data_IF_386849683077
#
_entry.id   IF_386849683077
#
_cell.length_a   1.000
_cell.length_b   1.000
_cell.length_c   1.000
_cell.angle_alpha   90.00
_cell.angle_beta   90.00
_cell.angle_gamma   90.00
#
_symmetry.space_group_name_H-M   'P 1'
#
loop_
_entity.id
_entity.type
_entity.pdbx_description
1 polymer ?
#
# COMPACT_ATOMS: atom_id res chain seq x y z
N UNK A 1 58.14 -58.82 12.07
CA UNK A 1 56.75 -59.25 11.33
C UNK A 1 56.54 -59.97 10.45
N UNK A 2 55.75 -61.04 10.81
CA UNK A 2 55.58 -62.43 10.31
C UNK A 2 54.67 -62.21 8.86
N UNK A 3 55.51 -62.73 7.63
CA UNK A 3 54.91 -62.91 6.46
C UNK A 3 53.85 -63.76 7.14
N UNK A 4 52.36 -63.49 6.85
CA UNK A 4 50.96 -64.30 6.76
C UNK A 4 50.85 -64.07 4.89
N UNK A 5 50.51 -65.19 4.32
CA UNK A 5 49.74 -65.05 2.81
C UNK A 5 48.71 -65.40 3.16
N UNK A 6 47.82 -65.27 3.86
CA UNK A 6 46.31 -65.13 4.15
C UNK A 6 45.95 -63.74 4.13
N UNK A 7 46.25 -63.20 4.71
CA UNK A 7 46.23 -61.40 4.70
C UNK A 7 46.93 -60.85 4.57
N UNK A 8 46.69 -60.03 3.48
CA UNK A 8 47.67 -58.48 3.04
C UNK A 8 47.18 -57.30 3.84
N UNK A 9 47.63 -57.30 5.08
CA UNK A 9 47.46 -56.00 5.79
C UNK A 9 48.08 -54.56 5.26
N UNK A 10 48.99 -54.20 3.86
CA UNK A 10 49.26 -53.38 3.19
C UNK A 10 48.33 -52.87 2.06
N UNK A 11 47.79 -54.03 1.62
CA UNK A 11 46.25 -53.67 0.50
C UNK A 11 45.31 -53.45 0.97
N UNK A 12 45.14 -53.76 2.36
CA UNK A 12 43.80 -53.65 3.14
C UNK A 12 44.19 -52.54 3.45
N UNK A 13 45.30 -51.79 4.29
CA UNK A 13 45.48 -50.04 4.58
C UNK A 13 45.33 -49.31 3.18
N UNK A 14 46.06 -49.85 2.10
CA UNK A 14 45.85 -49.02 0.83
C UNK A 14 44.47 -49.23 0.55
N UNK A 15 43.72 -50.11 0.56
CA UNK A 15 42.17 -50.00 -0.15
C UNK A 15 41.21 -48.93 1.19
N UNK A 16 41.65 -48.79 2.54
CA UNK A 16 40.91 -48.26 3.45
C UNK A 16 41.11 -46.73 3.41
N UNK A 17 42.42 -46.30 2.99
CA UNK A 17 42.63 -44.76 2.67
C UNK A 17 42.51 -44.54 0.86
N UNK A 18 42.10 -45.65 -0.18
CA UNK A 18 41.54 -45.34 -1.20
C UNK A 18 40.58 -45.10 -0.83
N UNK A 19 39.33 -45.39 -0.06
CA UNK A 19 38.31 -45.45 0.24
C UNK A 19 37.43 -44.50 0.73
N UNK A 20 38.68 -43.34 1.62
CA UNK A 20 38.61 -42.24 2.40
C UNK A 20 39.04 -41.10 1.31
N UNK A 21 39.83 -41.74 0.68
CA UNK A 21 40.28 -40.36 -0.70
C UNK A 21 38.68 -39.96 -1.62
N UNK A 22 38.18 -41.37 -2.22
CA UNK A 22 37.00 -41.30 -3.00
C UNK A 22 35.99 -40.68 -2.41
N UNK A 23 35.34 -41.11 -1.29
CA UNK A 23 34.75 -40.10 -0.23
C UNK A 23 34.72 -38.81 -0.63
N UNK A 24 35.99 -37.92 0.29
CA UNK A 24 36.20 -36.82 -0.22
C UNK A 24 36.28 -36.32 -1.60
N UNK A 25 36.65 -36.98 -2.84
CA UNK A 25 36.57 -36.45 -3.75
C UNK A 25 35.19 -36.39 -4.34
N UNK A 26 33.83 -37.55 -3.67
CA UNK A 26 33.09 -37.41 -4.04
C UNK A 26 32.30 -35.92 -3.31
N UNK A 27 32.67 -35.65 -2.15
CA UNK A 27 31.62 -34.49 -1.54
C UNK A 27 32.40 -33.22 -2.22
N UNK A 28 33.79 -33.07 -2.58
CA UNK A 28 34.06 -32.00 -3.37
C UNK A 28 33.10 -31.80 -4.34
N UNK A 29 32.93 -32.79 -5.13
CA UNK A 29 32.44 -33.12 -6.33
C UNK A 29 31.20 -32.23 -6.26
N UNK A 30 30.57 -32.79 -5.04
CA UNK A 30 29.23 -32.44 -4.73
C UNK A 30 29.13 -30.93 -4.69
N UNK A 31 29.98 -30.61 -4.03
CA UNK A 31 30.30 -28.42 -3.42
C UNK A 31 30.49 -28.46 -4.88
N UNK A 32 31.12 -28.76 -5.64
CA UNK A 32 31.55 -27.91 -6.92
C UNK A 32 30.53 -28.17 -8.20
N UNK A 33 29.38 -28.99 -8.11
CA UNK A 33 28.46 -29.16 -9.23
C UNK A 33 27.28 -28.71 -8.35
N UNK A 34 27.16 -27.89 -6.82
CA UNK A 34 25.73 -27.40 -6.67
C UNK A 34 26.69 -25.70 -6.07
N UNK A 35 28.04 -25.53 -6.34
CA UNK A 35 28.14 -24.27 -6.10
C UNK A 35 28.14 -23.49 -4.86
N UNK A 36 27.61 -24.34 -3.76
CA UNK A 36 27.90 -24.33 -2.32
C UNK A 36 28.77 -24.78 -1.64
N UNK A 37 29.01 -24.61 -0.38
CA UNK A 37 30.13 -24.40 0.53
C UNK A 37 29.65 -25.74 1.20
N UNK A 38 28.34 -25.51 1.65
CA UNK A 38 27.77 -26.10 2.63
C UNK A 38 26.36 -26.92 2.29
N UNK A 39 26.47 -27.70 1.84
CA UNK A 39 25.27 -28.82 1.31
C UNK A 39 24.64 -29.46 1.96
N UNK A 40 25.10 -29.82 3.19
CA UNK A 40 24.32 -31.11 4.36
C UNK A 40 24.40 -30.52 5.47
N UNK A 41 23.46 -30.44 6.53
CA UNK A 41 23.33 -30.40 7.96
C UNK A 41 24.85 -31.01 8.79
N UNK A 42 25.25 -31.77 8.09
CA UNK A 42 26.62 -32.57 8.88
C UNK A 42 27.63 -31.86 8.41
N UNK A 43 28.07 -30.94 7.58
CA UNK A 43 29.37 -30.16 6.93
C UNK A 43 29.27 -29.25 7.99
N UNK A 44 28.18 -28.39 8.09
CA UNK A 44 28.26 -27.08 9.30
C UNK A 44 26.51 -26.55 9.48
N UNK A 45 26.01 -27.22 10.56
CA UNK A 45 24.47 -27.06 10.78
C UNK A 45 24.46 -25.84 11.05
N UNK A 46 25.64 -25.12 11.76
CA UNK A 46 25.14 -23.58 12.45
C UNK A 46 25.17 -22.62 11.23
N UNK A 47 26.20 -22.83 9.96
CA UNK A 47 26.21 -21.81 8.85
C UNK A 47 24.84 -22.42 7.90
N UNK A 48 24.58 -23.59 8.44
CA UNK A 48 23.52 -23.94 7.35
C UNK A 48 22.30 -23.12 8.31
N UNK A 49 21.86 -23.71 9.41
CA UNK A 49 20.89 -22.37 9.90
C UNK A 49 20.98 -21.03 9.97
N UNK A 50 22.02 -20.24 9.82
CA UNK A 50 22.23 -19.11 9.46
C UNK A 50 21.78 -18.74 8.25
N UNK A 51 22.47 -19.43 7.21
CA UNK A 51 22.20 -19.49 5.62
C UNK A 51 20.53 -19.52 5.31
N UNK A 52 19.83 -20.70 5.80
CA UNK A 52 18.40 -21.06 5.80
C UNK A 52 17.91 -19.61 6.72
N UNK A 53 18.36 -19.00 7.79
CA UNK A 53 17.66 -17.87 8.24
C UNK A 53 17.50 -16.56 7.18
N UNK A 54 18.81 -16.54 6.55
CA UNK A 54 19.01 -15.24 6.16
C UNK A 54 18.52 -15.59 4.29
N UNK A 55 18.05 -16.78 4.03
CA UNK A 55 17.14 -16.88 3.17
C UNK A 55 15.56 -16.73 2.95
N UNK A 56 15.40 -17.03 4.24
CA UNK A 56 13.74 -16.69 4.62
C UNK A 56 13.65 -15.06 5.43
N UNK A 57 14.94 -14.77 5.27
CA UNK A 57 14.99 -13.12 5.59
C UNK A 57 14.96 -12.64 4.10
N UNK A 58 15.26 -12.93 3.07
CA UNK A 58 15.69 -12.17 1.96
C UNK A 58 14.20 -12.63 1.38
N UNK A 59 13.39 -13.73 0.85
CA UNK A 59 12.09 -13.84 0.62
C UNK A 59 10.94 -13.43 1.30
N UNK A 60 10.92 -12.89 2.46
CA UNK A 60 10.24 -12.06 3.31
C UNK A 60 10.04 -10.65 2.56
N UNK A 61 11.90 -10.04 2.56
CA UNK A 61 12.15 -8.93 2.38
C UNK A 61 11.29 -8.89 0.83
N UNK A 62 11.56 -9.75 0.01
CA UNK A 62 11.24 -9.53 -1.42
C UNK A 62 9.79 -9.34 -1.61
N UNK A 63 8.93 -10.20 -0.31
CA UNK A 63 7.42 -9.99 -0.36
C UNK A 63 7.23 -8.23 0.08
N UNK A 64 7.48 -8.34 1.47
CA UNK A 64 7.50 -6.72 1.63
C UNK A 64 7.40 -5.71 0.99
N UNK A 65 8.89 -5.66 -0.17
CA UNK A 65 9.13 -4.77 -1.23
C UNK A 65 8.01 -4.79 -1.95
N UNK A 66 7.22 -5.63 -2.65
CA UNK A 66 5.66 -5.75 -2.88
C UNK A 66 4.46 -5.70 -2.48
N UNK A 67 4.53 -5.46 -1.27
CA UNK A 67 3.92 -4.82 -0.84
C UNK A 67 3.68 -3.30 -0.22
N UNK A 68 5.16 -2.77 0.14
CA UNK A 68 5.45 -1.35 -0.20
C UNK A 68 4.86 -0.90 -1.74
N UNK A 69 5.24 -1.46 -2.93
CA UNK A 69 4.74 -1.16 -3.98
C UNK A 69 3.00 -1.10 -4.33
N UNK A 70 2.24 -1.96 -3.75
CA UNK A 70 0.80 -2.07 -3.86
C UNK A 70 0.73 -0.54 -2.21
N UNK A 71 1.30 -0.76 -1.56
CA UNK A 71 1.04 0.95 -0.80
C UNK A 71 1.34 2.35 -1.76
N UNK A 72 2.36 1.89 -2.54
CA UNK A 72 2.66 3.32 -3.32
C UNK A 72 1.41 3.24 -4.41
N UNK A 73 1.06 2.12 -5.23
CA UNK A 73 -0.13 2.34 -5.63
C UNK A 73 -1.56 2.82 -5.59
N UNK A 74 -1.77 2.20 -4.10
CA UNK A 74 -2.65 3.07 -3.47
C UNK A 74 -2.84 4.40 -2.84
N UNK A 75 -1.74 4.78 -2.74
CA UNK A 75 -1.72 6.14 -2.37
C UNK A 75 -1.95 7.08 -3.85
N UNK A 76 -1.65 6.35 -4.93
CA UNK A 76 -1.19 7.03 -6.32
C UNK A 76 -2.66 7.41 -6.76
N UNK A 77 -3.52 6.23 -6.51
CA UNK A 77 -4.86 6.40 -6.87
C UNK A 77 -5.66 7.05 -5.79
N UNK A 78 -5.48 7.17 -4.46
CA UNK A 78 -6.04 8.35 -3.83
C UNK A 78 -5.66 9.69 -4.01
N UNK A 79 -4.53 10.21 -4.27
CA UNK A 79 -3.94 11.28 -4.56
C UNK A 79 -4.57 12.03 -6.00
N UNK A 80 -4.57 10.60 -7.01
CA UNK A 80 -5.55 10.99 -8.18
C UNK A 80 -7.04 11.80 -7.92
N UNK A 81 -7.42 10.77 -6.87
CA UNK A 81 -9.22 11.36 -7.06
C UNK A 81 -9.07 12.68 -5.83
N UNK A 82 -8.06 12.81 -5.40
CA UNK A 82 -7.72 14.32 -4.30
C UNK A 82 -7.44 15.53 -5.79
N UNK A 83 -6.84 15.04 -6.39
CA UNK A 83 -6.69 15.87 -7.54
C UNK A 83 -7.72 16.67 -7.83
N UNK A 84 -8.55 15.56 -8.71
CA UNK A 84 -9.43 16.42 -9.31
C UNK A 84 -11.00 17.07 -8.08
N UNK A 85 -10.93 16.60 -6.93
CA UNK A 85 -11.80 16.88 -5.62
C UNK A 85 -11.32 18.41 -5.89
N UNK A 86 -9.91 18.44 -5.83
CA UNK A 86 -9.18 19.48 -5.37
C UNK A 86 -9.82 20.79 -6.76
N UNK A 87 -9.40 20.49 -7.86
CA UNK A 87 -10.15 21.19 -9.00
C UNK A 87 -11.36 21.64 -9.31
N UNK A 88 -12.27 20.54 -9.03
CA UNK A 88 -13.36 21.00 -8.53
C UNK A 88 -13.85 22.18 -7.36
N UNK A 89 -13.16 22.10 -6.16
CA UNK A 89 -13.29 22.92 -4.89
C UNK A 89 -12.74 24.51 -5.69
N UNK A 90 -11.65 24.11 -6.83
CA UNK A 90 -11.20 25.66 -7.49
C UNK A 90 -12.58 26.42 -8.25
N UNK A 91 -12.94 25.24 -9.36
CA UNK A 91 -13.99 25.69 -9.70
C UNK A 91 -15.20 26.21 -9.18
N UNK A 92 -15.48 25.29 -8.20
CA UNK A 92 -16.67 25.90 -6.84
C UNK A 92 -16.65 27.63 -6.96
N UNK A 93 -15.22 27.57 -5.94
CA UNK A 93 -14.64 29.03 -5.82
C UNK A 93 -14.57 30.05 -6.47
N UNK A 94 -15.20 29.51 -8.43
CA UNK A 94 -14.45 30.98 -9.70
C UNK A 94 -16.32 31.35 -9.43
N UNK A 95 -16.96 30.52 -9.47
CA UNK A 95 -18.71 29.79 -9.39
C UNK A 95 -19.04 31.21 -8.29
N UNK A 96 -18.59 30.54 -7.13
CA UNK A 96 -18.59 31.69 -5.63
C UNK A 96 -18.29 33.44 -5.90
N UNK A 97 -17.14 33.41 -6.38
CA UNK A 97 -16.74 34.65 -6.74
C UNK A 97 -17.86 35.39 -8.13
N UNK A 98 -17.94 34.21 -9.07
CA UNK A 98 -18.67 35.13 -10.17
C UNK A 98 -20.00 35.53 -9.61
N UNK A 99 -21.30 34.72 -8.62
CA UNK A 99 -22.22 35.19 -8.12
C UNK A 99 -22.17 36.35 -7.08
N UNK A 100 -20.99 36.60 -6.38
CA UNK A 100 -20.99 37.53 -5.39
C UNK A 100 -20.87 39.03 -6.21
N UNK A 101 -20.45 38.97 -7.62
CA UNK A 101 -20.25 39.86 -8.14
C UNK A 101 -22.14 40.66 -8.13
N UNK A 102 -21.81 42.37 -8.18
CA UNK A 102 -23.22 42.77 -8.48
C UNK A 102 -23.43 42.99 -9.59
N UNK A 103 -22.66 42.91 -10.59
CA UNK A 103 -23.41 43.11 -12.01
C UNK A 103 -23.83 41.93 -12.68
N UNK A 104 -24.11 40.73 -11.78
CA UNK A 104 -24.98 39.35 -12.51
C UNK A 104 -26.46 39.48 -11.65
N UNK A 105 -27.19 39.27 -12.53
CA UNK A 105 -28.93 39.44 -12.05
C UNK A 105 -29.13 37.57 -11.37
N UNK A 106 -30.11 37.50 -11.41
CA UNK A 106 -30.80 36.32 -10.57
C UNK A 106 -30.78 35.11 -11.28
N UNK A 107 -31.22 35.31 -12.11
CA UNK A 107 -31.05 34.27 -12.91
C UNK A 107 -29.78 33.63 -13.41
N UNK A 108 -28.59 34.53 -13.94
CA UNK A 108 -27.21 34.02 -14.47
C UNK A 108 -27.03 33.35 -12.52
N UNK A 109 -27.46 33.66 -11.63
CA UNK A 109 -27.27 33.43 -10.34
C UNK A 109 -27.44 31.93 -10.13
N UNK A 110 -28.74 31.65 -11.16
CA UNK A 110 -29.70 30.64 -10.63
C UNK A 110 -29.00 29.25 -11.45
N UNK A 111 -28.21 29.63 -12.72
CA UNK A 111 -27.76 29.16 -13.37
C UNK A 111 -26.07 28.41 -12.22
N UNK A 112 -25.42 29.51 -12.37
CA UNK A 112 -24.34 29.19 -11.55
C UNK A 112 -24.80 28.44 -10.17
N UNK A 113 -26.03 28.34 -9.49
CA UNK A 113 -25.98 27.74 -8.37
C UNK A 113 -26.37 26.40 -8.71
N UNK A 114 -26.58 26.02 -9.68
CA UNK A 114 -27.20 24.81 -10.42
C UNK A 114 -26.15 23.83 -10.93
N UNK A 115 -24.95 24.41 -11.45
CA UNK A 115 -23.60 24.17 -11.97
C UNK A 115 -23.03 23.86 -10.56
N UNK A 116 -22.98 24.62 -9.54
CA UNK A 116 -21.77 24.49 -7.70
C UNK A 116 -22.76 23.73 -7.20
N UNK A 117 -24.08 22.88 -7.62
CA UNK A 117 -24.53 21.66 -7.14
C UNK A 117 -24.61 20.52 -7.50
N UNK A 118 -24.10 20.39 -9.18
CA UNK A 118 -23.96 19.06 -9.65
C UNK A 118 -21.88 19.15 -9.19
N UNK A 119 -21.25 19.95 -9.23
CA UNK A 119 -20.41 20.00 -8.39
C UNK A 119 -20.06 19.45 -7.30
N UNK A 120 -20.56 19.75 -6.28
CA UNK A 120 -21.10 19.20 -5.22
C UNK A 120 -21.45 17.54 -5.20
N UNK A 121 -22.09 17.12 -6.00
CA UNK A 121 -22.75 16.12 -6.06
C UNK A 121 -21.28 15.23 -6.95
N UNK A 122 -20.98 15.63 -7.68
CA UNK A 122 -19.52 15.10 -8.43
C UNK A 122 -18.22 14.64 -7.41
N UNK A 123 -18.19 15.73 -6.12
CA UNK A 123 -17.08 15.53 -4.96
C UNK A 123 -18.14 13.96 -4.55
N UNK A 124 -18.90 13.99 -4.13
CA UNK A 124 -19.54 12.77 -3.50
C UNK A 124 -19.67 11.51 -4.15
N UNK A 125 -19.60 11.69 -5.85
CA UNK A 125 -19.24 10.51 -6.84
C UNK A 125 -17.86 10.07 -6.89
N UNK A 126 -17.26 11.01 -6.68
CA UNK A 126 -15.45 10.63 -6.61
C UNK A 126 -15.43 10.10 -5.47
N UNK A 127 -15.41 10.66 -4.52
CA UNK A 127 -15.55 10.17 -3.34
C UNK A 127 -16.38 8.73 -2.96
N UNK A 128 -16.96 8.34 -3.38
CA UNK A 128 -17.68 7.35 -3.41
C UNK A 128 -17.19 6.06 -4.46
N UNK A 129 -16.40 6.78 -5.52
CA UNK A 129 -15.91 5.75 -6.85
C UNK A 129 -14.34 5.31 -6.42
N UNK A 130 -13.93 6.18 -5.77
CA UNK A 130 -12.60 6.13 -5.92
C UNK A 130 -12.39 5.05 -4.68
N UNK A 131 -11.43 3.67 -5.27
CA UNK A 131 -11.33 3.10 -4.77
C UNK A 131 -9.98 1.76 -5.05
N UNK A 132 -9.45 1.01 -4.26
CA UNK A 132 -8.15 0.52 -4.46
C UNK A 132 -8.47 -1.36 -4.31
N UNK A 133 -8.62 -2.47 -5.11
CA UNK A 133 -8.79 -3.34 -4.76
C UNK A 133 -10.09 -3.73 -3.76
N UNK A 134 -10.96 -2.96 -4.20
CA UNK A 134 -12.35 -3.11 -3.55
C UNK A 134 -12.70 -2.25 -2.25
N UNK A 135 -11.21 -1.71 -2.00
CA UNK A 135 -11.10 -0.65 -0.29
C UNK A 135 -11.47 1.01 -0.78
N UNK A 136 -12.40 1.30 -0.40
CA UNK A 136 -12.57 2.42 -0.91
C UNK A 136 -11.77 3.79 -0.22
N UNK A 137 -11.29 4.80 -0.60
CA UNK A 137 -10.15 5.70 -0.08
C UNK A 137 -10.29 6.72 0.15
N UNK A 138 -11.43 7.80 -0.18
CA UNK A 138 -11.88 8.85 -0.27
C UNK A 138 -13.53 9.23 0.73
N UNK A 139 -14.36 8.17 0.41
CA UNK A 139 -15.39 8.19 1.51
C UNK A 139 -15.83 8.12 2.35
N UNK A 140 -14.17 7.62 3.18
CA UNK A 140 -14.38 7.02 4.76
C UNK A 140 -14.33 5.23 4.72
N UNK A 141 -14.11 5.04 5.87
CA UNK A 141 -14.34 3.66 5.98
C UNK A 141 -15.44 2.96 5.79
N UNK A 142 -16.14 2.08 4.75
CA UNK A 142 -17.13 1.30 4.45
C UNK A 142 -17.40 1.34 5.60
N UNK A 143 -19.19 1.80 6.12
CA UNK A 143 -19.82 0.87 6.98
C UNK A 143 -19.78 -0.74 7.21
N UNK A 144 -19.86 -1.06 6.42
CA UNK A 144 -19.58 -2.90 6.04
C UNK A 144 -18.42 -3.51 6.34
N UNK A 145 -16.94 -2.55 5.77
CA UNK A 145 -15.66 -3.37 5.88
C UNK A 145 -15.12 -2.96 6.78
N UNK A 146 -15.06 -1.70 7.64
CA UNK A 146 -15.28 -1.52 8.95
C UNK A 146 -13.78 -1.25 9.16
N UNK A 147 -12.21 -0.76 8.32
CA UNK A 147 -11.26 -0.61 8.14
C UNK A 147 -10.95 0.47 8.50
N UNK A 148 -10.53 1.39 9.51
CA UNK A 148 -10.16 2.66 9.30
C UNK A 148 -8.86 2.84 9.38
N UNK A 149 -8.29 1.95 9.32
CA UNK A 149 -6.94 1.62 8.52
C UNK A 149 -6.13 0.49 7.71
N UNK A 150 -5.45 1.08 7.04
CA UNK A 150 -4.74 0.01 5.92
C UNK A 150 -3.20 -0.36 6.68
N UNK A 151 -2.74 -1.41 7.16
CA UNK A 151 -1.64 -1.73 7.75
C UNK A 151 -0.56 -2.84 6.77
N UNK A 152 0.22 -1.98 5.64
CA UNK A 152 1.28 -2.83 4.98
C UNK A 152 2.46 -3.25 5.72
N UNK A 153 2.78 -4.13 5.50
CA UNK A 153 3.42 -5.22 6.23
C UNK A 153 5.09 -4.71 5.26
N UNK A 154 5.95 -3.99 5.98
CA UNK A 154 7.25 -3.78 5.14
C UNK A 154 7.98 -4.64 5.54
N UNK A 155 8.33 -4.87 6.80
CA UNK A 155 9.39 -5.71 7.17
C UNK A 155 9.61 -7.07 7.00
N UNK A 156 11.24 -7.68 7.02
CA UNK A 156 11.04 -9.31 6.86
C UNK A 156 10.53 -10.17 8.20
N UNK A 157 10.17 -9.31 9.15
CA UNK A 157 9.53 -9.88 10.59
C UNK A 157 10.64 -10.49 11.28
N UNK A 158 11.00 -10.61 12.60
CA UNK A 158 11.89 -11.89 13.15
C UNK A 158 10.95 -13.01 13.93
N UNK A 159 9.82 -13.18 13.53
CA UNK A 159 8.96 -14.24 13.96
C UNK A 159 8.12 -13.46 15.40
N UNK A 160 8.43 -12.24 15.61
CA UNK A 160 8.03 -11.70 17.07
C UNK A 160 6.97 -10.71 16.52
N UNK A 161 5.97 -10.91 17.22
CA UNK A 161 4.46 -10.16 16.87
C UNK A 161 4.84 -8.58 17.29
N UNK A 162 5.70 -8.04 17.85
CA UNK A 162 5.78 -6.79 18.22
C UNK A 162 7.25 -6.33 17.21
N UNK A 163 7.85 -7.04 16.37
CA UNK A 163 8.64 -5.84 15.53
C UNK A 163 8.43 -6.47 14.14
N UNK A 164 7.25 -6.50 13.50
CA UNK A 164 7.00 -5.97 11.99
C UNK A 164 6.97 -4.56 11.52
N UNK A 165 8.28 -4.23 10.97
CA UNK A 165 7.93 -3.26 10.62
C UNK A 165 7.09 -2.73 9.25
N UNK A 166 5.95 -2.18 9.74
CA UNK A 166 4.42 -2.05 9.26
C UNK A 166 4.10 -0.18 9.38
N UNK A 167 3.85 0.22 7.98
CA UNK A 167 3.62 1.20 8.19
C UNK A 167 1.76 1.28 7.66
N UNK A 168 0.93 2.64 8.55
CA UNK A 168 -0.23 2.29 8.67
C UNK A 168 -0.68 3.64 7.55
N UNK A 169 -1.54 3.02 7.19
CA UNK A 169 -2.76 4.61 6.78
C UNK A 169 -4.19 4.62 6.92
N UNK A 170 -4.33 5.71 7.79
CA UNK A 170 -5.37 5.57 8.30
C UNK A 170 -6.23 6.17 6.81
N UNK A 171 -7.27 5.66 6.58
CA UNK A 171 -8.36 6.20 5.32
C UNK A 171 -9.44 6.99 6.22
N UNK A 172 -9.59 7.08 7.49
CA UNK A 172 -10.50 8.22 8.21
C UNK A 172 -9.88 10.00 8.44
N UNK A 173 -8.64 10.00 8.18
CA UNK A 173 -8.28 11.37 8.28
C UNK A 173 -8.24 11.53 6.56
N UNK A 174 -8.05 11.48 5.69
CA UNK A 174 -8.05 11.60 3.98
C UNK A 174 -9.32 11.73 3.90
N UNK A 175 -10.93 11.28 4.59
CA UNK A 175 -12.47 11.92 4.02
C UNK A 175 -12.30 12.87 3.79
N UNK A 176 -12.78 13.22 1.83
CA UNK A 176 -13.61 13.92 1.56
C UNK A 176 -14.75 14.06 0.95
N UNK A 177 -15.12 13.95 1.69
CA UNK A 177 -16.96 14.15 1.36
C UNK A 177 -17.79 15.23 1.68
N UNK A 178 -18.78 15.87 1.17
CA UNK A 178 -19.17 17.19 1.16
C UNK A 178 -19.47 17.55 2.84
N UNK A 179 -19.68 16.74 3.90
CA UNK A 179 -19.75 16.66 5.28
C UNK A 179 -18.36 17.11 6.06
N UNK A 180 -17.28 16.70 5.57
CA UNK A 180 -16.00 17.05 5.74
C UNK A 180 -15.81 18.49 5.33
N UNK A 181 -15.65 18.65 4.16
CA UNK A 181 -15.62 19.63 3.47
C UNK A 181 -16.17 21.27 3.71
N UNK A 182 -17.16 20.99 4.79
CA UNK A 182 -18.78 21.93 5.03
C UNK A 182 -18.96 21.89 3.93
N UNK A 183 -19.62 21.30 2.47
CA UNK A 183 -20.51 21.85 1.48
C UNK A 183 -22.01 21.20 2.30
N UNK A 184 -22.29 20.13 3.13
CA UNK A 184 -23.83 19.98 3.19
C UNK A 184 -23.82 21.19 4.23
N UNK A 185 -25.59 21.59 3.37
CA UNK A 185 -25.99 23.06 3.58
C UNK A 185 -26.40 23.58 2.59
N UNK A 186 -25.97 23.09 1.44
CA UNK A 186 -25.76 24.07 -0.28
C UNK A 186 -25.69 25.69 0.49
N UNK A 187 -24.55 26.19 0.19
CA UNK A 187 -24.02 27.28 0.17
C UNK A 187 -24.61 27.65 -0.87
N UNK A 188 -26.16 28.42 -1.07
CA UNK A 188 -26.69 28.93 -2.25
C UNK A 188 -25.96 29.75 -2.51
N UNK A 189 -24.90 30.07 -3.98
CA UNK A 189 -24.45 31.21 -4.13
C UNK A 189 -26.01 32.05 -5.01
N UNK A 190 -26.97 31.20 -4.92
CA UNK A 190 -27.94 31.70 -6.19
C UNK A 190 -29.11 31.40 -5.79
N UNK A 191 -30.31 32.31 -6.45
CA UNK A 191 -31.78 31.67 -5.93
C UNK A 191 -31.65 30.05 -6.72
N UNK A 192 -32.66 29.18 -5.68
CA UNK A 192 -33.19 28.03 -6.08
C UNK A 192 -33.71 27.83 -7.43
N UNK A 193 -35.01 28.71 -7.38
CA UNK A 193 -35.70 28.82 -8.53
C UNK A 193 -34.84 29.82 -9.39
N UNK A 194 -34.85 29.64 -10.65
CA UNK A 194 -34.74 30.87 -11.75
C UNK A 194 -36.06 31.99 -11.70
N UNK A 195 -35.09 33.22 -11.22
CA UNK A 195 -36.00 34.60 -11.36
C UNK A 195 -36.73 34.33 -9.49
N UNK A 196 -35.49 33.37 -9.03
CA UNK A 196 -36.38 33.90 -7.60
C UNK A 196 -35.59 35.32 -6.65
N UNK A 197 -35.46 35.56 -5.71
CA UNK A 197 -35.43 36.74 -4.53
C UNK A 197 -34.29 36.03 -4.22
N UNK A 198 -32.89 36.95 -4.38
CA UNK A 198 -31.76 36.26 -3.68
C UNK A 198 -31.06 36.71 -2.56
N UNK A 199 -31.66 36.75 -0.92
CA UNK A 199 -31.05 37.74 0.11
C UNK A 199 -29.34 37.30 0.16
N UNK A 200 -28.29 38.06 0.11
CA UNK A 200 -27.49 37.64 0.30
C UNK A 200 -27.20 37.79 1.51
N UNK A 201 -27.54 38.27 2.82
CA UNK A 201 -27.64 38.66 4.02
C UNK A 201 -27.77 37.58 4.74
N UNK A 202 -28.67 36.49 4.40
CA UNK A 202 -29.38 35.17 4.98
C UNK A 202 -28.40 34.17 4.60
N UNK A 203 -27.75 34.09 3.33
CA UNK A 203 -27.05 33.26 2.81
C UNK A 203 -25.62 33.03 3.75
N UNK A 204 -25.65 34.50 3.91
CA UNK A 204 -23.77 34.42 5.00
C UNK A 204 -24.42 34.47 6.34
N UNK A 205 -25.36 34.46 6.29
CA UNK A 205 -25.55 34.51 8.40
C UNK A 205 -25.96 32.55 8.42
N UNK A 206 -26.77 31.80 7.65
CA UNK A 206 -26.37 30.53 7.50
C UNK A 206 -25.21 29.85 7.80
N UNK A 207 -24.11 30.31 7.84
CA UNK A 207 -22.69 29.74 7.44
C UNK A 207 -21.47 30.46 8.64
N UNK A 208 -21.94 30.69 9.72
CA UNK A 208 -21.62 30.85 11.05
C UNK A 208 -21.67 29.98 11.87
#
# INVERSE_FOLDING_TARGET
>A
MGLRIKTNVASLNAQRRLGDTTKNLSENMEKLSSGYRINKSADDAAGLAISETLTGKIRSMDQAKRNANDGISLIQVAEGGMNEVTNILVRMRELATQAASDTIGNTERSYSNKEYNEMVKEIDRISSTTEFNGVQLLGGADANNGTESLTFHIGSGDGHMENTDTIEFNIDQIKMNTEVLGLEGGAAIGPEEIGGDFDRQSAADNYQ
#
